data_IF_651883751958
#
_entry.id   IF_651883751958
#
_cell.length_a   1.000
_cell.length_b   1.000
_cell.length_c   1.000
_cell.angle_alpha   90.00
_cell.angle_beta   90.00
_cell.angle_gamma   90.00
#
_symmetry.space_group_name_H-M   'P 1'
#
loop_
_entity.id
_entity.type
_entity.pdbx_description
1 polymer ?
#
# COMPACT_ATOMS: atom_id res chain seq x y z
N UNK A 1 -9.58 13.82 -14.67
CA UNK A 1 -8.43 12.55 -15.02
C UNK A 1 -8.84 12.21 -16.49
N UNK A 2 -8.03 11.57 -16.20
CA UNK A 2 -7.19 10.88 -17.97
C UNK A 2 -6.23 9.26 -18.03
N UNK A 3 -6.50 8.80 -18.81
CA UNK A 3 -5.83 7.67 -18.81
C UNK A 3 -5.82 6.48 -18.00
N UNK A 4 -7.22 6.29 -17.17
CA UNK A 4 -7.72 5.54 -16.03
C UNK A 4 -7.57 3.74 -16.03
N UNK A 5 -6.96 3.34 -15.48
CA UNK A 5 -6.47 1.61 -15.65
C UNK A 5 -7.00 1.25 -14.32
N UNK A 6 -7.85 -0.14 -13.86
CA UNK A 6 -7.15 -0.56 -13.05
C UNK A 6 -6.64 -2.03 -12.95
N UNK A 7 -5.97 -2.29 -12.07
CA UNK A 7 -5.07 -3.41 -11.45
C UNK A 7 -5.64 -4.50 -10.97
N UNK A 8 -6.30 -5.90 -11.44
CA UNK A 8 -6.45 -7.16 -10.46
C UNK A 8 -7.86 -6.44 -9.79
N UNK A 9 -8.84 -7.20 -9.36
CA UNK A 9 -9.61 -7.59 -7.93
C UNK A 9 -9.38 -6.89 -7.02
N UNK A 10 -8.05 -6.05 -6.99
CA UNK A 10 -7.30 -5.95 -5.83
C UNK A 10 -7.97 -3.94 -4.89
N UNK A 11 -8.26 -3.45 -5.67
CA UNK A 11 -9.22 -2.15 -5.50
C UNK A 11 -7.30 -1.26 -5.79
N UNK A 12 -6.67 -1.11 -7.14
CA UNK A 12 -6.18 0.06 -7.67
C UNK A 12 -6.58 0.32 -9.02
N UNK A 13 -6.21 1.85 -9.02
CA UNK A 13 -6.50 2.71 -9.54
C UNK A 13 -5.59 3.28 -10.18
N UNK A 14 -4.80 3.24 -11.60
CA UNK A 14 -4.19 4.54 -11.93
C UNK A 14 -4.62 5.25 -13.48
N UNK A 15 -4.74 6.02 -12.80
CA UNK A 15 -4.95 7.73 -13.52
C UNK A 15 -3.91 8.74 -13.42
N UNK A 16 -4.18 9.54 -14.98
CA UNK A 16 -3.44 11.17 -14.62
C UNK A 16 -4.68 12.17 -14.23
N UNK A 17 -3.59 13.06 -13.43
CA UNK A 17 -4.78 13.91 -12.83
C UNK A 17 -3.49 15.60 -12.99
N UNK A 18 -3.84 16.56 -12.93
CA UNK A 18 -3.55 18.35 -12.59
C UNK A 18 -3.95 18.20 -11.40
N UNK A 19 -5.26 17.73 -10.91
CA UNK A 19 -6.05 18.12 -9.16
C UNK A 19 -6.03 16.89 -8.78
N UNK A 20 -4.87 15.98 -7.83
CA UNK A 20 -4.59 15.18 -7.50
C UNK A 20 -5.71 15.11 -6.38
N UNK A 21 -5.76 16.26 -5.48
CA UNK A 21 -6.68 16.36 -4.34
C UNK A 21 -8.14 16.43 -4.32
N UNK A 22 -8.57 17.13 -5.66
CA UNK A 22 -10.00 16.81 -5.88
C UNK A 22 -10.34 15.67 -6.73
N UNK A 23 -9.48 15.20 -7.16
CA UNK A 23 -9.35 13.60 -7.56
C UNK A 23 -9.76 12.52 -6.86
N UNK A 24 -9.17 12.41 -5.34
CA UNK A 24 -8.98 11.98 -4.07
C UNK A 24 -10.28 12.01 -3.76
N UNK A 25 -11.25 13.48 -3.27
CA UNK A 25 -12.15 14.07 -2.84
C UNK A 25 -13.44 12.90 -3.83
N UNK A 26 -13.39 13.04 -5.01
CA UNK A 26 -14.22 12.57 -5.60
C UNK A 26 -14.58 11.15 -5.81
N UNK A 27 -13.49 10.24 -5.89
CA UNK A 27 -13.39 9.17 -5.80
C UNK A 27 -13.41 8.67 -3.95
N UNK A 28 -13.30 9.20 -3.41
CA UNK A 28 -13.99 8.72 -1.53
C UNK A 28 -15.25 9.10 -1.39
N UNK A 29 -15.79 9.75 -2.33
CA UNK A 29 -17.06 10.11 -2.41
C UNK A 29 -18.23 8.85 -3.18
N UNK A 30 -17.75 9.18 -4.09
CA UNK A 30 -17.97 8.24 -5.28
C UNK A 30 -18.02 6.90 -4.44
N UNK A 31 -17.06 6.57 -3.79
CA UNK A 31 -17.11 5.11 -2.87
C UNK A 31 -18.23 4.88 -1.80
N UNK A 32 -17.83 6.26 -0.81
CA UNK A 32 -18.79 6.08 -0.39
C UNK A 32 -21.06 6.19 -0.39
N UNK A 33 -20.91 6.52 -1.97
CA UNK A 33 -22.17 6.67 -2.50
C UNK A 33 -22.67 5.22 -2.50
N UNK A 34 -21.06 4.37 -3.29
CA UNK A 34 -21.67 2.86 -3.45
C UNK A 34 -21.27 2.05 -2.43
N UNK A 35 -20.75 2.16 -1.82
CA UNK A 35 -20.37 1.30 -0.33
C UNK A 35 -21.65 1.60 0.86
N UNK A 36 -22.20 2.90 1.06
CA UNK A 36 -23.03 3.31 2.02
C UNK A 36 -22.25 3.28 3.38
N UNK A 37 -21.04 3.56 3.19
CA UNK A 37 -19.99 4.00 3.79
C UNK A 37 -19.03 4.90 3.97
N UNK A 38 -18.20 5.88 4.26
CA UNK A 38 -16.80 6.18 4.07
C UNK A 38 -15.87 5.02 3.91
N UNK A 39 -14.63 5.10 2.37
CA UNK A 39 -14.13 4.52 1.97
C UNK A 39 -12.70 5.17 1.83
N UNK A 40 -11.79 5.11 2.37
CA UNK A 40 -10.38 5.63 2.60
C UNK A 40 -10.02 5.60 1.04
N UNK A 41 -8.93 6.63 0.26
CA UNK A 41 -8.53 5.81 -1.15
C UNK A 41 -6.80 6.76 -0.55
N UNK A 42 -5.82 6.10 -0.77
CA UNK A 42 -4.75 6.09 -0.48
C UNK A 42 -3.83 6.47 -1.93
N UNK A 43 -3.76 7.66 -1.93
CA UNK A 43 -3.36 8.36 -3.66
C UNK A 43 -1.49 8.06 -3.07
N UNK A 44 -0.96 7.79 -4.27
CA UNK A 44 0.35 8.21 -4.01
C UNK A 44 0.79 8.17 -5.82
N UNK A 45 1.79 9.13 -5.81
CA UNK A 45 1.95 9.44 -7.45
C UNK A 45 3.13 8.08 -8.02
N UNK A 46 3.47 8.37 -9.19
CA UNK A 46 4.21 7.11 -9.76
C UNK A 46 5.70 7.39 -9.24
N UNK A 47 6.19 8.35 -9.10
CA UNK A 47 7.45 7.99 -8.28
C UNK A 47 7.73 8.12 -6.99
N UNK A 48 6.69 8.23 -5.95
CA UNK A 48 6.84 8.29 -4.49
C UNK A 48 6.36 6.41 -4.48
N UNK A 49 5.64 5.82 -5.45
CA UNK A 49 5.62 4.22 -5.73
C UNK A 49 6.87 3.75 -6.27
N UNK A 50 7.44 4.50 -6.85
CA UNK A 50 8.85 3.93 -7.23
C UNK A 50 10.12 3.56 -5.86
N UNK A 51 9.74 4.98 -5.47
CA UNK A 51 10.69 5.42 -4.02
C UNK A 51 10.27 4.00 -3.17
N UNK A 52 9.27 3.45 -3.16
CA UNK A 52 8.74 2.53 -2.51
C UNK A 52 9.50 1.31 -2.22
N UNK A 53 9.83 0.96 -3.54
CA UNK A 53 10.30 0.06 -4.31
C UNK A 53 11.59 -0.32 -4.25
N UNK A 54 12.44 1.23 -4.60
CA UNK A 54 13.68 1.40 -3.55
C UNK A 54 14.08 0.85 -2.65
N UNK A 55 13.40 1.52 -1.78
CA UNK A 55 13.57 1.49 -0.16
C UNK A 55 13.23 0.24 0.34
N UNK A 56 12.61 -0.39 -0.63
CA UNK A 56 12.64 -1.77 0.15
C UNK A 56 13.61 -2.27 1.12
N UNK A 57 13.75 -3.18 2.13
CA UNK A 57 14.88 -3.35 2.80
C UNK A 57 15.13 -5.09 2.67
N UNK A 58 14.04 -5.69 2.06
CA UNK A 58 13.72 -7.14 1.98
C UNK A 58 14.02 -7.34 0.48
N UNK A 59 15.15 -7.02 -0.31
CA UNK A 59 15.83 -6.75 -1.99
C UNK A 59 16.05 -8.30 -2.07
N UNK A 60 16.11 -9.56 -1.26
CA UNK A 60 17.20 -10.65 -1.18
C UNK A 60 15.91 -11.63 -1.05
N UNK A 61 15.10 -11.13 -0.35
CA UNK A 61 14.04 -12.21 -0.23
C UNK A 61 12.84 -12.59 -2.05
N UNK A 62 11.85 -13.44 -1.12
CA UNK A 62 10.88 -13.88 -2.76
C UNK A 62 9.85 -12.40 -2.63
N UNK A 63 10.14 -11.94 -3.35
CA UNK A 63 8.90 -10.70 -3.83
C UNK A 63 7.23 -10.98 -3.28
N UNK A 64 7.24 -12.35 -3.54
CA UNK A 64 5.88 -13.02 -3.23
C UNK A 64 5.56 -12.55 -2.10
N UNK A 65 6.74 -12.71 -1.22
CA UNK A 65 5.91 -13.13 0.38
C UNK A 65 6.53 -11.56 1.03
N UNK A 66 6.67 -10.15 -0.16
CA UNK A 66 7.20 -8.69 0.65
C UNK A 66 5.72 -8.03 0.84
N UNK A 67 5.08 -7.25 1.49
CA UNK A 67 3.91 -6.59 1.74
C UNK A 67 4.40 -5.38 1.89
N UNK A 68 3.79 -4.36 1.48
CA UNK A 68 3.84 -3.31 2.01
C UNK A 68 2.73 -2.44 2.65
N UNK A 69 2.22 -2.01 3.77
CA UNK A 69 1.50 -1.24 4.19
C UNK A 69 1.92 0.44 4.34
N UNK A 70 0.33 0.89 3.49
CA UNK A 70 0.75 2.00 2.87
C UNK A 70 -0.12 2.93 3.81
N UNK A 71 0.24 3.96 4.64
CA UNK A 71 -0.19 4.95 5.54
C UNK A 71 -0.06 6.56 4.95
N UNK A 72 -0.97 7.25 5.95
CA UNK A 72 -1.40 8.28 5.16
C UNK A 72 0.37 9.20 5.98
N UNK A 73 0.38 8.87 7.31
CA UNK A 73 1.39 9.41 7.91
C UNK A 73 2.41 8.29 7.81
N UNK A 74 3.58 9.03 9.03
CA UNK A 74 4.56 8.00 9.56
C UNK A 74 4.57 7.12 10.57
N UNK A 75 4.70 5.81 10.45
CA UNK A 75 4.33 4.95 11.57
C UNK A 75 4.98 4.98 12.83
N UNK A 76 4.51 5.33 14.09
CA UNK A 76 4.90 4.88 15.14
C UNK A 76 6.16 4.53 15.56
N UNK A 77 6.98 5.09 16.39
CA UNK A 77 8.38 4.26 16.47
C UNK A 77 8.25 2.27 17.37
N UNK A 78 7.15 2.86 17.97
CA UNK A 78 6.53 1.62 18.89
C UNK A 78 6.23 0.72 18.24
N UNK A 79 5.39 0.63 16.95
CA UNK A 79 4.65 -0.13 16.19
C UNK A 79 5.31 -1.60 15.96
N UNK A 80 6.17 -2.09 16.05
CA UNK A 80 6.79 -3.06 15.97
C UNK A 80 7.11 -3.94 17.49
N UNK A 81 7.08 -2.99 18.22
CA UNK A 81 7.18 -3.64 19.52
C UNK A 81 5.75 -3.92 20.16
N UNK A 82 5.08 -3.21 20.23
CA UNK A 82 3.50 -3.86 20.10
C UNK A 82 2.81 -4.44 19.07
N UNK A 83 3.49 -4.79 18.34
CA UNK A 83 2.72 -6.04 17.36
C UNK A 83 2.67 -7.30 18.10
N UNK A 84 1.04 -7.39 17.29
CA UNK A 84 0.47 -8.80 18.23
C UNK A 84 0.35 -10.10 17.06
N UNK A 85 0.39 -11.18 17.64
CA UNK A 85 0.66 -12.36 16.54
C UNK A 85 1.66 -12.63 15.65
N UNK A 86 2.61 -12.05 15.87
CA UNK A 86 3.92 -11.77 15.07
C UNK A 86 4.62 -13.61 15.35
N UNK A 87 4.54 -13.93 14.25
CA UNK A 87 5.86 -15.46 14.17
C UNK A 87 7.28 -15.21 13.33
N UNK A 88 7.09 -15.58 12.20
CA UNK A 88 8.53 -15.50 11.78
C UNK A 88 8.33 -14.37 10.85
N UNK A 89 7.44 -13.40 10.90
CA UNK A 89 7.50 -11.96 10.17
C UNK A 89 8.45 -11.32 10.29
N UNK A 90 9.04 -10.09 9.37
CA UNK A 90 10.21 -9.27 9.61
C UNK A 90 9.63 -7.93 9.07
N UNK A 91 9.56 -6.93 10.29
CA UNK A 91 9.29 -5.67 9.84
C UNK A 91 10.09 -4.72 9.78
N UNK A 92 9.93 -3.98 9.16
CA UNK A 92 10.75 -2.41 8.88
C UNK A 92 9.60 -1.21 8.69
N UNK A 93 10.48 -0.37 9.69
CA UNK A 93 9.20 1.04 9.62
C UNK A 93 9.85 1.77 8.33
N UNK A 94 9.19 2.57 7.16
CA UNK A 94 8.81 3.33 6.30
C UNK A 94 8.93 5.15 6.46
N UNK A 95 8.87 5.59 5.78
CA UNK A 95 8.81 7.08 6.15
C UNK A 95 7.45 7.17 6.07
N UNK A 96 6.43 6.76 5.36
CA UNK A 96 4.53 6.34 5.54
C UNK A 96 4.04 5.14 4.99
N UNK A 97 5.41 3.86 5.36
CA UNK A 97 4.94 2.80 4.97
C UNK A 97 5.58 1.74 6.08
N UNK A 98 4.70 0.73 5.96
CA UNK A 98 5.88 -0.46 6.79
C UNK A 98 5.73 -1.91 6.02
N UNK A 99 7.39 -1.77 5.63
CA UNK A 99 7.91 -3.41 5.10
C UNK A 99 7.78 -4.31 5.58
N UNK A 100 6.94 -5.49 5.30
CA UNK A 100 6.57 -6.94 6.10
C UNK A 100 7.28 -7.98 4.90
N UNK A 101 8.07 -8.93 5.25
CA UNK A 101 8.63 -10.07 4.97
C UNK A 101 7.43 -10.91 5.71
N UNK A 102 6.93 -11.88 4.52
CA UNK A 102 6.28 -13.30 5.29
C UNK A 102 6.73 -14.66 5.13
N UNK A 103 8.04 -14.94 5.52
CA UNK A 103 8.53 -15.94 5.44
C UNK A 103 7.20 -17.01 5.26
N UNK A 104 6.44 -17.46 6.50
CA UNK A 104 5.37 -18.84 5.88
C UNK A 104 4.24 -17.97 4.87
N UNK A 105 4.64 -17.33 4.09
CA UNK A 105 3.80 -16.58 3.51
C UNK A 105 2.33 -15.74 4.24
N UNK A 106 1.99 -15.32 3.35
CA UNK A 106 1.07 -13.27 3.80
C UNK A 106 -0.75 -14.01 4.28
N UNK A 107 -0.77 -15.02 3.09
CA UNK A 107 -2.19 -15.65 3.73
C UNK A 107 -2.12 -16.35 5.27
N UNK A 108 -1.45 -16.86 6.29
CA UNK A 108 -0.97 -17.65 7.06
C UNK A 108 -0.81 -16.87 7.92
N UNK A 109 -0.41 -15.57 8.25
CA UNK A 109 -0.02 -14.56 9.33
C UNK A 109 -0.77 -14.41 10.28
N UNK A 110 -0.93 -14.41 11.35
CA UNK A 110 -1.70 -13.94 12.29
C UNK A 110 -0.96 -12.59 12.91
N UNK A 111 -0.08 -12.11 11.71
CA UNK A 111 -0.01 -10.50 12.78
C UNK A 111 -0.83 -9.47 12.40
N UNK A 112 -0.58 -8.64 13.43
CA UNK A 112 -1.45 -7.47 13.57
C UNK A 112 -0.80 -6.41 14.04
N UNK A 113 -0.55 -5.03 13.17
CA UNK A 113 0.25 -4.17 13.76
C UNK A 113 -0.88 -3.15 14.20
N UNK A 114 -0.79 -1.85 14.80
CA UNK A 114 -2.15 -1.18 15.37
C UNK A 114 -2.33 -0.08 13.86
N UNK A 115 -1.63 0.05 13.25
CA UNK A 115 -1.66 0.91 12.19
C UNK A 115 -2.00 0.08 10.99
N UNK A 116 -2.51 -0.94 11.11
CA UNK A 116 -2.99 -1.72 9.86
C UNK A 116 -4.30 -1.31 9.24
N UNK A 117 -5.51 -0.93 10.22
CA UNK A 117 -6.93 -0.54 10.53
C UNK A 117 -6.34 0.85 9.68
N UNK A 118 -5.68 1.73 9.51
CA UNK A 118 -5.48 2.89 8.86
C UNK A 118 -5.06 3.17 7.43
N UNK A 119 -4.46 1.79 7.16
CA UNK A 119 -3.32 1.62 6.02
C UNK A 119 -3.98 0.41 5.30
N UNK A 120 -3.39 0.04 3.95
CA UNK A 120 -3.69 -0.98 3.05
C UNK A 120 -2.40 -1.59 2.75
N UNK A 121 -2.44 -2.81 2.75
CA UNK A 121 -1.11 -3.78 2.42
C UNK A 121 -1.35 -3.80 1.37
N UNK A 122 -0.39 -3.44 0.41
CA UNK A 122 0.29 -4.66 -1.31
C UNK A 122 1.29 -5.62 -1.41
N UNK A 123 0.77 -5.95 -1.98
CA UNK A 123 2.46 -7.06 -2.22
C UNK A 123 3.10 -6.24 -2.88
N UNK A 124 4.36 -6.07 -3.44
CA UNK A 124 5.69 -5.79 -3.78
C UNK A 124 5.56 -5.79 -5.25
N UNK A 125 5.20 -6.87 -5.66
CA UNK A 125 5.22 -6.99 -7.26
C UNK A 125 3.86 -6.05 -8.18
N UNK A 126 2.94 -6.10 -7.05
CA UNK A 126 1.61 -5.57 -7.53
C UNK A 126 2.17 -3.93 -7.46
N UNK A 127 2.81 -3.43 -6.32
CA UNK A 127 3.60 -2.24 -6.44
C UNK A 127 4.50 -2.24 -7.94
N UNK A 128 5.37 -2.70 -8.06
CA UNK A 128 5.85 -2.85 -9.29
C UNK A 128 5.40 -2.74 -10.31
N UNK A 129 4.32 -3.50 -10.34
CA UNK A 129 3.30 -3.70 -12.07
C UNK A 129 2.68 -2.46 -11.76
N UNK A 130 1.97 -1.86 -10.96
CA UNK A 130 1.29 -0.33 -10.84
C UNK A 130 2.39 0.78 -11.41
N UNK A 131 3.85 0.58 -10.77
CA UNK A 131 4.90 1.80 -11.49
C UNK A 131 5.07 1.61 -13.14
N UNK A 132 4.43 0.61 -13.46
CA UNK A 132 5.39 -0.19 -14.97
C UNK A 132 3.90 0.88 -15.74
N UNK A 133 2.76 0.43 -15.04
CA UNK A 133 1.71 1.14 -15.58
C UNK A 133 1.07 2.66 -15.97
N UNK A 134 1.59 3.05 -14.47
CA UNK A 134 1.69 4.72 -13.87
C UNK A 134 3.08 5.15 -15.06
N UNK A 135 3.84 4.93 -15.21
CA UNK A 135 5.16 5.41 -16.43
C UNK A 135 5.07 5.24 -18.00
N UNK A 136 4.09 3.85 -18.29
CA UNK A 136 4.06 3.64 -19.60
C UNK A 136 2.92 4.88 -20.39
N UNK A 137 2.69 6.12 -19.79
CA UNK A 137 2.18 7.22 -20.63
C UNK A 137 2.93 7.86 -22.02
#
# INVERSE_FOLDING_TARGET
>A
MSDVRTYIQSGNLVFSSEDPSGAKMALEKSLEDYAGKAVGVMLRSAQEMQDVLNANPFQEANPSKIGVLFLNDAPPRDTVLIAKGRADEEIVLGAREVYIHFPSGMGRTKLRLPVMSEGTVRNVNTIGTLVKMATDT
#
